data_IF_797132495888
#
_entry.id   IF_797132495888
#
_cell.length_a   1.000
_cell.length_b   1.000
_cell.length_c   1.000
_cell.angle_alpha   90.00
_cell.angle_beta   90.00
_cell.angle_gamma   90.00
#
_symmetry.space_group_name_H-M   'P 1'
#
loop_
_entity.id
_entity.type
_entity.pdbx_description
1 polymer ?
#
# COMPACT_ATOMS: atom_id res chain seq x y z
N UNK A 1 2.71 10.34 -12.76
CA UNK A 1 3.63 10.72 -11.71
C UNK A 1 3.48 9.94 -10.71
N UNK A 2 4.28 9.01 -10.33
CA UNK A 2 4.30 8.15 -8.94
C UNK A 2 3.94 8.50 -7.46
N UNK A 3 3.47 8.10 -6.89
CA UNK A 3 2.60 8.71 -5.44
C UNK A 3 2.54 7.42 -4.87
N UNK A 4 3.52 7.54 -3.54
CA UNK A 4 3.46 6.63 -2.43
C UNK A 4 1.72 6.64 -1.40
N UNK A 5 0.89 5.41 -1.51
CA UNK A 5 -0.24 5.88 -1.87
C UNK A 5 -0.69 4.43 -0.93
N UNK A 6 0.02 3.50 -0.03
CA UNK A 6 0.02 2.54 0.34
C UNK A 6 1.01 1.85 1.01
N UNK A 7 0.31 1.49 2.92
CA UNK A 7 1.79 1.19 3.89
C UNK A 7 0.95 -0.16 4.23
N UNK A 8 1.13 -1.54 4.37
CA UNK A 8 1.08 -2.43 5.15
C UNK A 8 1.67 -2.79 6.57
N UNK A 9 0.91 -3.16 7.42
CA UNK A 9 1.46 -3.34 8.38
C UNK A 9 1.13 -4.75 8.85
N UNK A 10 2.00 -5.63 9.84
CA UNK A 10 1.74 -7.05 9.94
C UNK A 10 1.25 -6.95 11.49
N UNK A 11 0.42 -7.08 11.92
CA UNK A 11 -0.24 -7.45 13.26
C UNK A 11 -0.94 -8.61 13.56
N UNK A 12 -0.73 -8.60 15.28
CA UNK A 12 -1.30 -9.32 15.69
C UNK A 12 -3.26 -9.95 15.95
N UNK A 13 -3.31 -8.77 16.30
CA UNK A 13 -4.92 -8.47 16.44
C UNK A 13 -5.67 -7.49 15.23
N UNK A 14 -6.43 -8.00 14.32
CA UNK A 14 -7.21 -6.40 13.56
C UNK A 14 -7.70 -5.73 14.20
N UNK A 15 -8.65 -5.97 15.20
CA UNK A 15 -9.78 -5.76 16.03
C UNK A 15 -9.00 -4.55 17.09
N UNK A 16 -7.91 -4.72 17.88
CA UNK A 16 -6.92 -4.15 18.39
C UNK A 16 -6.73 -2.71 17.12
N UNK A 17 -6.02 -3.36 16.20
CA UNK A 17 -5.21 -2.39 15.58
C UNK A 17 -6.44 -1.56 14.80
N UNK A 18 -7.43 -2.14 14.16
CA UNK A 18 -8.15 -1.35 14.03
C UNK A 18 -8.94 -0.09 14.66
N UNK A 19 -9.01 -0.66 15.93
CA UNK A 19 -9.72 0.48 16.70
C UNK A 19 -8.73 1.38 17.21
N UNK A 20 -7.46 0.97 17.36
CA UNK A 20 -6.27 2.20 17.48
C UNK A 20 -6.30 3.59 16.41
N UNK A 21 -6.40 2.74 15.05
CA UNK A 21 -6.15 4.16 14.13
C UNK A 21 -7.52 4.55 14.16
N UNK A 22 -8.72 4.02 14.28
CA UNK A 22 -9.95 4.81 14.15
C UNK A 22 -10.08 6.10 15.29
N UNK A 23 -9.87 5.67 16.32
CA UNK A 23 -9.67 6.43 17.83
C UNK A 23 -8.40 7.49 18.45
N UNK A 24 -7.40 7.36 17.29
CA UNK A 24 -6.17 7.94 17.62
C UNK A 24 -6.02 8.85 16.37
N UNK A 25 -6.46 8.59 15.23
CA UNK A 25 -6.41 9.69 13.69
C UNK A 25 -7.33 9.42 13.26
N UNK A 26 -8.66 8.78 13.94
CA UNK A 26 -9.59 9.40 12.82
C UNK A 26 -9.88 8.66 11.78
N UNK A 27 -8.94 7.52 11.34
CA UNK A 27 -9.09 6.99 10.28
C UNK A 27 -10.42 6.13 10.19
N UNK A 28 -11.28 5.95 8.89
CA UNK A 28 -11.99 5.19 8.63
C UNK A 28 -11.67 3.53 8.21
N UNK A 29 -12.35 2.46 8.31
CA UNK A 29 -11.97 1.21 7.65
C UNK A 29 -12.80 1.42 6.35
N UNK A 30 -11.81 1.56 5.26
CA UNK A 30 -12.55 1.70 3.76
C UNK A 30 -13.14 0.03 3.21
N UNK A 31 -12.39 -0.86 3.67
CA UNK A 31 -12.72 -2.03 3.52
C UNK A 31 -11.71 -3.38 4.19
N UNK A 32 -12.24 -4.58 3.89
CA UNK A 32 -11.86 -6.02 4.70
C UNK A 32 -11.53 -7.20 3.57
N UNK A 33 -10.79 -7.85 3.15
CA UNK A 33 -10.41 -8.73 2.58
C UNK A 33 -9.66 -10.32 3.53
N UNK A 34 -10.04 -11.45 3.30
CA UNK A 34 -9.39 -11.92 4.17
C UNK A 34 -8.80 -11.82 5.62
N UNK A 35 -7.49 -12.20 5.32
CA UNK A 35 -6.73 -11.37 6.87
C UNK A 35 -6.21 -10.36 7.13
N UNK A 36 -7.10 -9.35 6.43
CA UNK A 36 -6.54 -8.07 6.14
C UNK A 36 -7.74 -7.15 6.60
N UNK A 37 -7.82 -5.92 7.23
CA UNK A 37 -8.50 -4.24 7.38
C UNK A 37 -7.86 -3.32 6.72
N UNK A 38 -8.67 -2.82 5.94
CA UNK A 38 -8.33 -1.40 5.07
C UNK A 38 -8.54 -0.26 5.43
N UNK A 39 -7.28 0.60 5.90
CA UNK A 39 -7.99 1.94 6.65
C UNK A 39 -7.60 3.12 5.94
N UNK A 40 -8.22 4.25 6.15
CA UNK A 40 -8.19 5.57 5.21
C UNK A 40 -8.19 6.87 6.19
N UNK A 41 -6.83 7.44 5.44
CA UNK A 41 -6.82 9.03 6.27
C UNK A 41 -7.45 10.00 5.37
N UNK A 42 -7.77 9.47 3.83
CA UNK A 42 -8.35 10.18 2.83
C UNK A 42 -7.35 9.98 1.86
N UNK A 43 -6.38 9.61 2.35
CA UNK A 43 -5.36 9.66 0.78
C UNK A 43 -4.86 8.74 0.44
N UNK A 44 -4.25 8.18 1.50
CA UNK A 44 -3.34 6.86 2.09
C UNK A 44 -4.47 5.40 2.56
N UNK A 45 -4.40 4.58 1.55
CA UNK A 45 -5.01 3.12 2.55
C UNK A 45 -3.67 2.59 3.38
N UNK A 46 -3.65 2.39 4.54
CA UNK A 46 -2.95 1.33 5.42
C UNK A 46 -3.97 0.17 5.40
N UNK A 47 -3.18 -1.26 5.27
CA UNK A 47 -3.71 -2.19 4.97
C UNK A 47 -3.39 -3.15 6.82
N UNK A 48 -3.59 -3.39 7.12
CA UNK A 48 -3.60 -4.52 8.66
C UNK A 48 -3.53 -5.76 8.23
N UNK A 49 -2.49 -6.58 8.21
CA UNK A 49 -2.74 -7.68 7.80
C UNK A 49 -2.03 -8.98 9.28
N UNK A 50 -3.50 -9.81 8.93
CA UNK A 50 -2.89 -10.84 10.18
C UNK A 50 -2.33 -12.24 9.56
N UNK A 51 -1.47 -12.28 9.44
CA UNK A 51 -1.12 -13.18 8.45
C UNK A 51 0.47 -14.12 9.10
N UNK A 52 -0.17 -13.90 10.42
CA UNK A 52 1.13 -14.40 11.52
C UNK A 52 2.25 -13.83 11.43
N UNK A 53 2.53 -12.99 10.80
CA UNK A 53 3.43 -12.43 10.41
C UNK A 53 4.82 -12.75 9.76
N UNK A 54 3.81 -13.10 8.77
CA UNK A 54 4.24 -13.77 7.36
C UNK A 54 3.43 -13.26 6.23
N UNK A 55 3.18 -11.75 5.83
CA UNK A 55 2.21 -11.10 4.52
C UNK A 55 3.05 -12.14 3.12
N UNK A 56 2.73 -11.79 2.33
CA UNK A 56 2.31 -12.47 0.53
C UNK A 56 4.53 -11.80 0.10
N UNK A 57 4.76 -12.79 -0.10
CA UNK A 57 5.94 -12.27 -0.72
C UNK A 57 7.17 -12.85 0.76
N UNK A 58 6.77 -13.41 1.70
CA UNK A 58 7.35 -13.55 2.91
C UNK A 58 7.00 -14.98 3.39
N UNK A 59 6.34 -16.02 2.95
CA UNK A 59 6.75 -17.21 2.87
C UNK A 59 7.55 -18.02 3.04
N UNK A 60 8.22 -18.52 4.25
CA UNK A 60 9.09 -19.46 4.35
C UNK A 60 10.24 -18.38 5.49
N UNK A 61 10.04 -17.18 5.40
CA UNK A 61 10.71 -16.22 6.20
C UNK A 61 10.37 -16.13 7.80
N UNK A 62 11.14 -16.35 9.14
CA UNK A 62 10.76 -15.76 10.12
C UNK A 62 9.69 -14.81 10.16
N UNK A 63 8.49 -15.01 11.13
CA UNK A 63 7.79 -13.90 11.24
C UNK A 63 7.68 -12.62 11.89
N UNK A 64 7.56 -12.07 11.23
CA UNK A 64 7.79 -10.50 11.72
C UNK A 64 6.43 -9.21 11.91
N UNK A 65 6.57 -8.74 12.70
CA UNK A 65 5.42 -7.91 12.57
C UNK A 65 5.92 -6.28 12.76
N UNK A 66 4.84 -5.36 12.71
CA UNK A 66 5.43 -4.31 12.05
C UNK A 66 5.33 -3.38 10.61
N UNK A 67 5.39 -2.41 10.18
CA UNK A 67 5.62 -1.77 8.69
C UNK A 67 6.76 -3.40 7.84
N UNK A 68 5.76 -3.43 6.91
CA UNK A 68 6.00 -4.76 5.97
C UNK A 68 6.48 -4.24 4.52
N UNK A 69 5.43 -3.43 3.74
CA UNK A 69 5.66 -3.23 2.51
C UNK A 69 5.07 -1.66 2.52
N UNK A 70 5.13 -1.19 1.29
CA UNK A 70 4.71 -0.05 0.85
C UNK A 70 4.19 0.08 -0.62
N UNK A 71 3.19 0.56 -1.11
CA UNK A 71 2.91 0.65 -2.35
C UNK A 71 3.07 2.15 -3.08
N UNK A 72 3.14 2.40 -3.85
CA UNK A 72 3.64 3.06 -5.40
C UNK A 72 2.35 3.17 -6.35
N UNK A 73 1.33 4.16 -6.86
CA UNK A 73 0.55 3.74 -7.53
C UNK A 73 0.93 4.91 -8.76
N UNK A 74 1.51 4.09 -9.61
CA UNK A 74 1.82 4.70 -11.00
C UNK A 74 0.63 5.20 -11.89
N UNK A 75 1.45 5.95 -12.84
CA UNK A 75 0.22 6.59 -13.73
C UNK A 75 0.35 5.27 -15.74
N UNK A 76 1.12 4.47 -15.48
CA UNK A 76 1.96 3.57 -16.58
C UNK A 76 2.28 2.34 -15.58
N UNK A 77 2.12 1.20 -15.10
CA UNK A 77 2.20 -0.08 -14.90
C UNK A 77 3.40 -0.26 -15.67
N UNK A 78 3.17 -0.56 -17.23
CA UNK A 78 4.32 -1.50 -18.03
C UNK A 78 5.54 -0.34 -17.90
N UNK A 79 5.46 0.91 -17.88
CA UNK A 79 6.21 1.72 -17.86
C UNK A 79 7.25 1.88 -16.39
N UNK A 80 6.71 1.93 -15.41
CA UNK A 80 6.86 1.54 -14.00
C UNK A 80 7.46 0.41 -13.57
N UNK A 81 7.41 -0.59 -13.93
CA UNK A 81 7.71 -1.94 -13.66
C UNK A 81 9.37 -1.93 -14.71
N UNK A 82 9.38 -1.71 -15.67
CA UNK A 82 10.39 -1.18 -16.99
C UNK A 82 11.54 -0.78 -16.03
N UNK A 83 11.31 0.35 -15.81
CA UNK A 83 11.67 1.65 -14.57
C UNK A 83 12.38 0.86 -13.27
N UNK A 84 11.29 -0.15 -12.68
CA UNK A 84 11.74 -0.63 -11.34
C UNK A 84 13.18 -1.51 -11.21
N UNK A 85 13.08 -2.72 -12.57
CA UNK A 85 13.98 -3.54 -13.03
C UNK A 85 14.77 -2.93 -13.20
N UNK A 86 15.25 -1.96 -14.19
CA UNK A 86 16.22 -0.81 -14.88
C UNK A 86 16.88 -0.42 -13.48
N UNK A 87 16.53 0.20 -12.53
CA UNK A 87 16.74 0.92 -11.35
C UNK A 87 17.46 -0.29 -10.13
N UNK A 88 17.23 -1.68 -10.35
CA UNK A 88 17.79 -2.91 -10.09
C UNK A 88 16.57 -3.37 -8.95
N UNK A 89 15.67 -3.48 -9.40
CA UNK A 89 14.41 -3.89 -8.25
C UNK A 89 14.19 -5.37 -8.79
N UNK A 90 13.80 -6.27 -8.08
CA UNK A 90 13.69 -7.57 -8.58
C UNK A 90 12.09 -8.15 -8.16
N UNK A 91 11.32 -8.98 -8.98
CA UNK A 91 9.84 -9.29 -8.92
C UNK A 91 10.02 -10.49 -8.27
N UNK A 92 9.03 -10.44 -6.91
CA UNK A 92 8.65 -11.04 -6.59
C UNK A 92 7.27 -11.80 -6.65
N UNK A 93 6.43 -11.57 -7.06
CA UNK A 93 5.10 -12.07 -7.55
C UNK A 93 4.20 -10.64 -8.01
N UNK A 94 3.00 -11.42 -8.57
CA UNK A 94 1.57 -10.58 -8.63
C UNK A 94 2.11 -10.32 -10.28
N UNK A 95 0.93 -10.42 -10.86
CA UNK A 95 0.99 -9.26 -12.74
C UNK A 95 -0.60 -8.38 -12.10
N UNK A 96 -0.01 -7.60 -13.81
CA UNK A 96 -1.07 -6.14 -13.92
C UNK A 96 -2.21 -6.75 -14.23
N UNK A 97 -3.05 -6.23 -14.07
CA UNK A 97 -4.35 -6.55 -14.93
C UNK A 97 -4.65 -5.14 -15.95
N UNK A 98 -5.13 -5.51 -17.32
CA UNK A 98 -5.21 -4.29 -18.49
C UNK A 98 -6.90 -4.10 -17.63
N UNK A 99 -7.81 -4.17 -16.83
CA UNK A 99 -9.38 -4.24 -16.62
C UNK A 99 -8.63 -2.93 -15.77
N UNK A 100 -9.03 -2.14 -15.85
CA UNK A 100 -8.89 -0.46 -15.09
C UNK A 100 -10.34 -0.76 -13.47
N UNK A 101 -10.82 -2.00 -12.98
CA UNK A 101 -11.39 -2.22 -12.30
C UNK A 101 -11.07 -3.54 -11.42
N UNK A 102 -9.96 -3.67 -11.62
CA UNK A 102 -9.28 -4.84 -11.08
C UNK A 102 -8.34 -4.58 -10.71
N UNK A 103 -8.79 -4.59 -8.76
CA UNK A 103 -7.54 -5.07 -8.00
C UNK A 103 -6.04 -5.66 -8.45
N UNK A 104 -5.11 -5.40 -8.40
CA UNK A 104 -3.64 -6.33 -8.48
C UNK A 104 -2.23 -5.07 -8.16
N UNK A 105 -1.73 -6.07 -7.12
CA UNK A 105 -0.39 -5.36 -6.84
C UNK A 105 0.63 -6.19 -7.86
N UNK A 106 1.41 -5.47 -8.29
CA UNK A 106 2.70 -6.29 -8.67
C UNK A 106 4.03 -5.68 -7.56
N UNK A 107 4.53 -6.92 -6.90
CA UNK A 107 5.49 -6.67 -5.71
C UNK A 107 6.82 -7.15 -6.47
N UNK A 108 7.62 -5.91 -6.03
CA UNK A 108 8.92 -5.72 -6.42
C UNK A 108 9.69 -6.03 -4.71
N UNK A 109 11.04 -6.20 -5.03
CA UNK A 109 12.14 -5.92 -3.82
C UNK A 109 13.16 -5.05 -4.38
N UNK A 110 13.41 -3.83 -3.66
CA UNK A 110 14.57 -2.73 -4.19
C UNK A 110 15.71 -3.72 -3.90
N UNK A 111 16.65 -2.79 -4.07
CA UNK A 111 18.48 -3.16 -4.02
C UNK A 111 18.48 -3.29 -2.62
N UNK A 112 17.95 -2.91 -1.57
CA UNK A 112 18.41 -3.05 -0.14
C UNK A 112 17.48 -4.49 0.07
N UNK A 113 16.48 -4.41 -0.44
CA UNK A 113 15.52 -5.76 -0.29
C UNK A 113 14.38 -5.63 0.33
N UNK A 114 13.90 -4.21 0.35
CA UNK A 114 12.72 -3.27 0.73
C UNK A 114 11.38 -4.12 -0.03
N UNK A 115 10.15 -4.51 0.48
CA UNK A 115 9.93 -5.01 -0.39
C UNK A 115 8.28 -4.06 -0.77
N UNK A 116 7.92 -3.96 -1.86
CA UNK A 116 6.90 -2.56 -2.67
C UNK A 116 5.91 -3.14 -3.42
N UNK A 117 4.78 -2.19 -3.82
CA UNK A 117 4.11 -2.71 -4.51
C UNK A 117 3.88 -1.86 -5.66
N UNK A 118 3.43 -2.18 -6.82
CA UNK A 118 2.86 -1.50 -7.90
C UNK A 118 1.43 -1.68 -8.18
N UNK A 119 0.99 -0.27 -8.65
CA UNK A 119 -0.27 -0.38 -9.34
C UNK A 119 -0.91 0.93 -10.43
N UNK A 120 -1.66 0.13 -10.89
CA UNK A 120 -1.96 1.89 -11.82
C UNK A 120 -3.33 1.84 -11.12
N UNK A 121 -3.91 1.02 -10.94
CA UNK A 121 -5.69 0.87 -10.49
C UNK A 121 -5.63 1.53 -8.85
N UNK A 122 -5.02 1.84 -8.29
CA UNK A 122 -5.24 2.25 -7.29
C UNK A 122 -5.22 1.22 -5.52
N UNK A 123 -6.20 1.77 -4.47
CA UNK A 123 -6.04 0.95 -3.02
C UNK A 123 -7.61 1.52 -2.55
N UNK A 124 -8.77 0.90 -2.46
CA UNK A 124 -9.26 1.48 -1.69
C UNK A 124 -8.93 2.29 0.00
N UNK A 125 -9.80 4.00 -0.38
CA UNK A 125 -9.25 5.03 0.19
C UNK A 125 -8.24 5.69 -0.30
N UNK A 126 -7.71 5.23 -0.89
CA UNK A 126 -6.42 5.87 -1.92
C UNK A 126 -6.98 6.75 -2.84
N UNK A 127 -6.35 8.56 -2.65
CA UNK A 127 -6.29 9.47 -3.74
C UNK A 127 -4.91 9.93 -4.34
N UNK A 128 -4.56 9.79 -5.51
CA UNK A 128 -3.46 9.56 -6.42
C UNK A 128 -3.11 10.70 -6.48
N UNK A 129 -3.96 11.83 -7.33
CA UNK A 129 -3.47 12.99 -7.42
C UNK A 129 -3.91 13.95 -6.39
N UNK A 130 -3.56 14.10 -5.36
CA UNK A 130 -4.13 15.63 -4.27
C UNK A 130 -3.56 16.66 -5.17
N UNK A 131 -5.19 17.22 -5.11
CA UNK A 131 -4.59 19.15 -5.30
C UNK A 131 -4.00 20.06 -4.30
N UNK A 132 -3.17 20.69 -4.54
CA UNK A 132 -2.30 21.36 -3.22
C UNK A 132 -3.47 22.13 -2.71
N UNK A 133 -3.54 22.36 -1.39
CA UNK A 133 -4.00 23.01 -0.50
C UNK A 133 -3.92 24.00 -1.72
N UNK A 134 -5.41 24.95 -2.24
CA UNK A 134 -4.93 26.30 -1.98
C UNK A 134 -4.33 26.93 -0.85
N UNK A 135 -2.92 27.63 -1.32
CA UNK A 135 -2.73 28.66 -0.52
C UNK A 135 -3.59 29.17 -0.25
N UNK A 136 -4.22 29.22 1.20
CA UNK A 136 -5.16 29.92 1.77
C UNK A 136 -4.47 31.09 1.74
N UNK A 137 -4.51 32.85 0.96
CA UNK A 137 -4.52 33.68 1.60
C UNK A 137 -4.01 33.95 3.19
N UNK A 138 -2.75 34.55 3.49
CA UNK A 138 -2.82 34.90 4.89
C UNK A 138 -4.03 35.80 5.18
N UNK A 139 -4.67 35.16 6.69
CA UNK A 139 -6.12 35.50 7.16
C UNK A 139 -5.29 36.92 7.39
N UNK A 140 -5.86 38.43 6.90
CA UNK A 140 -5.67 39.58 7.01
C UNK A 140 -5.77 39.95 8.50
#
# INVERSE_FOLDING_TARGET
MAKLRHIALSVTDLDQARKFFEEAFDMEMVGRAGNGVYMSDGTVNIALLDRKGRPLGHEGEEPRYGIDHFGIWVDDIDEACRKAEAAGATHVLGNKSDDPNTFYEVKYRDPQGNMFDLTANGWNGAVKDVMPARETEPAE
#
